data_IF_218536452907
#
_entry.id   IF_218536452907
#
_cell.length_a   1.000
_cell.length_b   1.000
_cell.length_c   1.000
_cell.angle_alpha   90.00
_cell.angle_beta   90.00
_cell.angle_gamma   90.00
#
_symmetry.space_group_name_H-M   'P 1'
#
loop_
_entity.id
_entity.type
_entity.pdbx_description
1 polymer ?
#
# COMPACT_ATOMS: atom_id res chain seq x y z
N UNK A 1 -3.25 16.05 20.08
CA UNK A 1 -2.39 15.02 20.97
C UNK A 1 -2.69 13.78 19.60
N UNK A 2 -1.87 13.17 19.79
CA UNK A 2 -1.90 11.65 18.68
C UNK A 2 -1.73 10.50 19.91
N UNK A 3 -3.14 9.59 19.14
CA UNK A 3 -3.62 8.18 20.10
C UNK A 3 -3.24 7.44 18.98
N UNK A 4 -3.31 7.65 18.18
CA UNK A 4 -2.41 5.85 17.40
C UNK A 4 -2.81 6.17 15.67
N UNK A 5 -1.88 5.57 14.92
CA UNK A 5 -2.20 5.82 13.48
C UNK A 5 -3.11 5.05 12.85
N UNK A 6 -3.30 5.68 11.88
CA UNK A 6 -4.62 5.44 10.69
C UNK A 6 -4.56 3.96 9.91
N UNK A 7 -3.33 4.47 9.28
CA UNK A 7 -3.07 3.35 8.20
C UNK A 7 -1.32 3.62 7.65
N UNK A 8 -0.85 2.93 7.25
CA UNK A 8 0.58 2.94 6.55
C UNK A 8 0.19 2.60 4.87
N UNK A 9 0.85 4.16 4.14
CA UNK A 9 0.51 4.20 2.65
C UNK A 9 1.82 3.36 1.76
N UNK A 10 1.26 2.71 0.51
CA UNK A 10 2.13 2.16 -0.29
C UNK A 10 1.91 2.43 -1.70
N UNK A 11 2.57 2.91 -2.57
CA UNK A 11 1.99 3.30 -3.74
C UNK A 11 2.62 1.78 -4.96
N UNK A 12 1.59 1.58 -5.39
CA UNK A 12 1.68 0.15 -6.31
C UNK A 12 1.07 0.72 -7.51
N UNK A 13 2.06 -0.06 -8.59
CA UNK A 13 1.47 0.00 -10.30
C UNK A 13 0.60 -0.29 -10.38
N UNK A 14 -0.32 -1.28 -10.07
CA UNK A 14 -1.46 -1.42 -10.33
C UNK A 14 -2.25 -2.29 -8.48
N UNK A 15 -3.24 -1.89 -8.84
CA UNK A 15 -4.04 -2.28 -7.46
C UNK A 15 -4.31 -3.43 -7.28
N UNK A 16 -5.45 -4.30 -8.10
CA UNK A 16 -6.19 -5.54 -8.57
C UNK A 16 -4.53 -6.38 -8.16
N UNK A 17 -3.45 -6.53 -8.89
CA UNK A 17 -2.28 -6.97 -8.55
C UNK A 17 -1.97 -7.16 -7.24
N UNK A 18 -1.88 -6.06 -6.74
CA UNK A 18 -1.38 -5.40 -5.01
C UNK A 18 -2.55 -6.15 -4.43
N UNK A 19 -3.29 -6.17 -4.55
CA UNK A 19 -4.77 -6.70 -3.66
C UNK A 19 -4.58 -8.65 -3.43
N UNK A 20 -4.45 -8.99 -4.81
CA UNK A 20 -4.10 -10.37 -4.96
C UNK A 20 -3.03 -10.60 -4.35
N UNK A 21 -1.80 -9.95 -4.29
CA UNK A 21 -0.72 -10.54 -3.51
C UNK A 21 -0.79 -10.33 -1.97
N UNK A 22 -1.45 -8.63 -1.09
CA UNK A 22 -2.07 -9.32 0.23
C UNK A 22 -2.50 -9.79 0.67
N UNK A 23 -3.96 -9.99 -0.22
CA UNK A 23 -4.80 -10.68 0.33
C UNK A 23 -4.85 -12.61 0.20
N UNK A 24 -4.16 -12.81 -1.10
CA UNK A 24 -4.34 -14.48 -1.43
C UNK A 24 -2.90 -14.77 -1.33
N UNK A 25 -2.20 -14.12 -0.96
CA UNK A 25 -0.35 -14.54 -0.82
C UNK A 25 0.05 -14.00 0.59
N UNK A 26 -0.45 -13.17 1.15
CA UNK A 26 -0.10 -12.63 2.66
C UNK A 26 -0.86 -13.01 3.66
N UNK A 27 -1.92 -12.77 2.95
CA UNK A 27 -3.33 -13.59 3.94
C UNK A 27 -3.92 -12.72 4.68
N UNK A 28 -3.68 -10.97 3.95
CA UNK A 28 -4.20 -10.13 4.89
C UNK A 28 -5.35 -10.18 4.52
N UNK A 29 -7.00 -9.22 5.30
CA UNK A 29 -8.15 -9.22 5.02
C UNK A 29 -8.05 -7.30 4.58
N UNK A 30 -9.15 -8.13 3.10
CA UNK A 30 -9.61 -6.74 1.88
C UNK A 30 -10.41 -5.94 3.17
N UNK A 31 -10.52 -4.65 3.20
CA UNK A 31 -11.22 -3.84 4.33
C UNK A 31 -12.14 -3.17 2.88
N UNK A 32 -11.90 -2.62 1.99
CA UNK A 32 -12.45 -1.29 0.86
C UNK A 32 -11.65 -1.31 -0.21
N UNK A 33 -12.42 -1.35 -0.98
CA UNK A 33 -11.43 -0.50 -2.49
C UNK A 33 -12.54 0.87 -2.94
N UNK A 34 -11.90 1.75 -3.25
CA UNK A 34 -12.16 3.39 -3.74
C UNK A 34 -11.47 3.91 -4.63
N UNK A 35 -12.34 4.15 -5.66
CA UNK A 35 -11.93 5.08 -6.56
C UNK A 35 -12.08 6.82 -5.91
N UNK A 36 -10.81 7.91 -5.93
CA UNK A 36 -10.96 8.97 -5.52
C UNK A 36 -10.67 10.16 -6.48
N UNK A 37 -11.64 10.88 -7.02
CA UNK A 37 -11.20 11.91 -8.53
C UNK A 37 -12.40 12.95 -7.71
N UNK A 38 -11.86 14.57 -8.74
CA UNK A 38 -12.00 15.57 -8.32
C UNK A 38 -11.24 16.80 -7.32
N UNK A 39 -12.04 17.75 -7.12
CA UNK A 39 -10.69 18.55 -6.11
C UNK A 39 -10.56 18.79 -5.00
N UNK A 40 -11.40 17.83 -4.14
CA UNK A 40 -10.90 17.06 -3.00
C UNK A 40 -9.88 16.89 -3.01
N UNK A 41 -9.60 15.55 -3.50
CA UNK A 41 -8.30 14.55 -3.87
C UNK A 41 -7.15 15.19 -4.77
N UNK A 42 -7.33 16.04 -5.16
CA UNK A 42 -6.46 17.37 -6.25
C UNK A 42 -5.99 17.65 -5.18
N UNK A 43 -6.84 18.40 -4.16
CA UNK A 43 -5.93 19.78 -3.02
C UNK A 43 -5.62 18.82 -2.05
N UNK A 44 -5.82 17.49 -1.73
CA UNK A 44 -5.18 16.34 -0.60
C UNK A 44 -3.56 16.12 -1.64
N UNK A 45 -3.63 15.70 -2.36
CA UNK A 45 -2.64 15.36 -3.06
C UNK A 45 -1.22 16.44 -3.33
N UNK A 46 -2.15 17.67 -3.57
CA UNK A 46 -1.18 18.56 -4.77
C UNK A 46 -0.94 18.62 -6.13
N UNK A 47 -1.86 17.74 -6.55
CA UNK A 47 -1.99 17.82 -7.95
C UNK A 47 -3.16 18.02 -8.69
N UNK A 48 -3.04 18.41 -9.95
CA UNK A 48 -4.32 18.92 -10.80
C UNK A 48 -4.97 17.31 -11.18
N UNK A 49 -6.22 17.92 -11.40
CA UNK A 49 -7.39 16.64 -12.20
C UNK A 49 -6.96 15.29 -11.92
N UNK A 50 -6.70 14.77 -10.11
CA UNK A 50 -5.83 13.80 -9.61
C UNK A 50 -7.56 12.99 -9.83
N UNK A 51 -6.49 11.73 -10.44
CA UNK A 51 -7.70 10.36 -10.11
C UNK A 51 -6.47 9.24 -9.39
N UNK A 52 -7.18 8.32 -8.45
CA UNK A 52 -6.30 7.52 -7.99
C UNK A 52 -7.51 6.26 -7.37
N UNK A 53 -7.12 4.88 -7.71
CA UNK A 53 -7.59 3.82 -7.09
C UNK A 53 -6.74 3.30 -5.73
N UNK A 54 -7.83 3.12 -4.80
CA UNK A 54 -7.27 2.64 -3.51
C UNK A 54 -8.03 1.63 -2.74
N UNK A 55 -7.20 0.66 -2.31
CA UNK A 55 -7.62 -0.64 -1.47
C UNK A 55 -6.83 -0.18 -0.25
N UNK A 56 -7.64 -1.14 1.03
CA UNK A 56 -7.60 -0.54 2.66
C UNK A 56 -7.15 -2.47 2.89
N UNK A 57 -6.30 -3.07 3.16
CA UNK A 57 -6.18 -4.20 3.74
C UNK A 57 -5.77 -4.28 5.08
N UNK A 58 -5.85 -5.61 5.85
CA UNK A 58 -5.44 -5.20 7.35
C UNK A 58 -4.82 -6.34 8.09
N UNK A 59 -3.95 -6.37 8.78
CA UNK A 59 -3.81 -8.08 9.70
C UNK A 59 -5.03 -7.86 10.37
N UNK A 60 -5.29 -9.27 10.67
CA UNK A 60 -6.34 -9.91 11.63
C UNK A 60 -6.21 -8.90 13.10
N UNK A 61 -5.14 -8.37 13.65
CA UNK A 61 -5.01 -7.29 14.58
C UNK A 61 -5.53 -5.92 14.11
N UNK A 62 -6.28 -5.75 13.10
CA UNK A 62 -6.56 -4.63 12.97
C UNK A 62 -5.79 -3.38 12.19
N UNK A 63 -4.32 -3.68 11.94
CA UNK A 63 -3.09 -2.55 11.38
C UNK A 63 -3.34 -2.35 9.55
N UNK A 64 -3.83 -1.35 9.10
CA UNK A 64 -3.56 -1.46 7.78
C UNK A 64 -2.72 -0.90 7.24
N UNK A 65 -2.69 -1.11 5.68
CA UNK A 65 -2.16 -0.50 4.48
C UNK A 65 -3.19 -0.39 3.66
N UNK A 66 -2.98 0.83 3.64
CA UNK A 66 -3.49 1.27 2.15
C UNK A 66 -2.87 1.51 0.89
N UNK A 67 -3.25 0.20 0.09
CA UNK A 67 -2.53 0.35 -1.25
C UNK A 67 -3.23 1.34 -2.47
N UNK A 68 -2.29 2.03 -2.94
CA UNK A 68 -2.55 3.19 -3.98
C UNK A 68 -2.26 3.03 -5.24
N UNK A 69 -2.98 3.11 -6.01
CA UNK A 69 -2.79 3.15 -7.60
C UNK A 69 -3.02 4.15 -8.03
N UNK A 70 -1.86 5.07 -9.00
CA UNK A 70 -2.16 6.87 -9.28
C UNK A 70 -2.20 6.55 -10.80
N UNK A 71 -3.63 6.91 -11.38
CA UNK A 71 -3.94 6.76 -12.24
C UNK A 71 -4.01 8.18 -13.42
N UNK A 72 -4.25 9.42 -12.56
CA UNK A 72 -3.50 10.61 -12.93
C UNK A 72 -2.99 11.31 -11.74
N UNK A 73 -2.00 11.82 -11.80
CA UNK A 73 -0.74 11.59 -12.42
C UNK A 73 -0.07 9.95 -12.20
N UNK A 74 0.09 9.81 -13.56
CA UNK A 74 0.56 8.12 -13.22
C UNK A 74 2.07 8.30 -12.86
N UNK A 75 2.26 7.27 -11.52
CA UNK A 75 3.63 6.91 -10.60
C UNK A 75 4.49 6.86 -11.63
N UNK A 76 5.54 7.96 -11.30
CA UNK A 76 6.75 7.30 -12.07
C UNK A 76 7.58 5.98 -10.96
N UNK A 77 8.52 5.39 -12.13
CA UNK A 77 9.58 4.24 -11.40
C UNK A 77 10.64 4.52 -10.28
N UNK A 78 10.63 4.02 -9.18
CA UNK A 78 11.53 4.67 -8.17
C UNK A 78 12.79 5.34 -8.51
N UNK A 79 13.35 6.02 -8.20
CA UNK A 79 14.78 6.46 -8.52
C UNK A 79 15.78 5.75 -8.45
N UNK A 80 15.95 4.72 -7.16
CA UNK A 80 16.47 3.92 -7.25
C UNK A 80 15.99 2.94 -6.52
N UNK A 81 16.99 1.36 -6.34
CA UNK A 81 16.59 0.00 -5.22
C UNK A 81 16.98 0.60 -4.16
N UNK A 82 18.13 1.15 -4.25
CA UNK A 82 19.27 1.04 -3.00
C UNK A 82 18.38 1.59 -1.68
N UNK A 83 18.75 0.20 -0.33
CA UNK A 83 18.37 0.57 0.45
C UNK A 83 18.75 1.60 1.68
N UNK A 84 19.90 1.79 1.33
CA UNK A 84 20.85 2.33 1.71
C UNK A 84 20.16 4.25 1.53
N UNK A 85 19.36 4.57 1.12
CA UNK A 85 18.67 5.78 0.46
C UNK A 85 17.69 6.43 1.13
N UNK A 86 17.72 7.55 1.65
CA UNK A 86 16.75 8.13 3.11
C UNK A 86 14.77 8.46 2.20
N UNK A 87 14.55 6.65 2.06
CA UNK A 87 13.22 6.84 2.16
C UNK A 87 12.54 5.57 2.49
N UNK A 88 10.93 5.40 2.33
CA UNK A 88 10.47 4.78 3.08
C UNK A 88 10.79 3.14 2.61
N UNK A 89 11.42 2.85 3.66
CA UNK A 89 12.38 1.64 3.05
C UNK A 89 11.64 -0.03 2.73
N UNK A 90 10.55 -0.42 3.93
CA UNK A 90 9.91 -1.35 4.08
C UNK A 90 8.90 -1.75 5.27
N UNK A 91 7.90 -2.48 5.43
CA UNK A 91 7.34 -2.86 6.23
C UNK A 91 7.70 -4.34 6.89
N UNK A 92 7.26 -4.77 7.91
CA UNK A 92 7.35 -5.87 8.11
C UNK A 92 6.40 -7.12 8.74
N UNK A 93 6.71 -8.24 8.38
CA UNK A 93 5.39 -8.95 9.02
C UNK A 93 5.94 -9.93 10.23
N UNK A 94 5.42 -10.19 11.58
CA UNK A 94 5.77 -10.97 11.97
C UNK A 94 4.93 -12.43 11.82
N UNK A 95 5.82 -13.70 11.66
CA UNK A 95 5.49 -14.74 11.22
C UNK A 95 5.63 -15.68 12.60
N UNK A 96 5.02 -16.87 12.60
CA UNK A 96 5.45 -17.77 13.05
C UNK A 96 6.36 -18.41 13.06
N UNK A 97 6.99 -19.00 11.79
CA UNK A 97 7.94 -19.62 11.29
C UNK A 97 8.19 -18.62 10.09
N UNK A 98 9.98 -18.38 10.23
CA UNK A 98 10.58 -17.52 9.22
C UNK A 98 11.04 -18.46 7.48
N UNK A 99 11.20 -19.38 8.44
CA UNK A 99 12.10 -20.60 7.42
C UNK A 99 10.74 -20.74 6.44
N UNK A 100 9.04 -21.69 7.22
CA UNK A 100 8.39 -22.11 6.16
C UNK A 100 7.43 -21.13 5.67
N UNK A 101 7.68 -19.85 6.26
CA UNK A 101 7.11 -18.71 5.12
C UNK A 101 8.23 -18.00 4.11
N UNK A 102 9.45 -18.55 4.11
CA UNK A 102 10.02 -18.12 3.66
C UNK A 102 10.23 -19.29 2.33
N UNK A 103 10.06 -20.55 2.53
CA UNK A 103 9.93 -21.75 1.37
C UNK A 103 8.16 -21.54 0.63
N UNK A 104 7.27 -20.75 1.13
CA UNK A 104 6.52 -20.63 0.53
C UNK A 104 6.16 -19.40 -0.13
N UNK A 105 7.21 -18.71 -0.24
CA UNK A 105 7.14 -16.98 -1.10
C UNK A 105 8.29 -17.26 -1.74
N UNK A 106 8.75 -18.40 -2.27
CA UNK A 106 9.55 -18.25 -3.05
C UNK A 106 9.72 -19.53 -4.31
#
# INVERSE_FOLDING_TARGET
MIIDINHSGIVVPNLDVAIDFYTKIIGLNLIEIRERDGAGISQVLGYKDTKIKVADVSTPTGQIIELIEYINPSSQNAKSSERAELTASHIAFNVKNIQECYEFLI
#
